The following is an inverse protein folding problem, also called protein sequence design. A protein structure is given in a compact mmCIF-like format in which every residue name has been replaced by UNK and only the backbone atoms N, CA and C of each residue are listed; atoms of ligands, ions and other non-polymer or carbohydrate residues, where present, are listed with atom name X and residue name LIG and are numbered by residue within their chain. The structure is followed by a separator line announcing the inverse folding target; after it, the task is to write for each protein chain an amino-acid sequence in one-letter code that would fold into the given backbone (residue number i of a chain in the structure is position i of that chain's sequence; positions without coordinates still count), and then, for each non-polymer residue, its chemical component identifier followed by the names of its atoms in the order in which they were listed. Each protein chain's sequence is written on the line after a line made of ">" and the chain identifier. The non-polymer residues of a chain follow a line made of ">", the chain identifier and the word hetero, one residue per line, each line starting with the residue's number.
data_IF_896674657668
#
_entry.id   IF_896674657668
#
_cell.length_a   1.000
_cell.length_b   1.000
_cell.length_c   1.000
_cell.angle_alpha   90.00
_cell.angle_beta   90.00
_cell.angle_gamma   90.00
#
_symmetry.space_group_name_H-M   'P 1'
#
loop_
_entity.id
_entity.type
_entity.pdbx_description
1 polymer ?
#
# COMPACT_ATOMS: atom_id res chain seq x y z
N UNK A 1 -15.71 -51.09 -48.47
CA UNK A 1 -14.77 -49.92 -48.61
C UNK A 1 -15.20 -49.44 -47.35
N UNK A 2 -14.78 -49.14 -46.24
CA UNK A 2 -14.02 -48.64 -45.19
C UNK A 2 -15.59 -48.57 -43.84
N UNK A 3 -15.17 -48.85 -43.17
CA UNK A 3 -15.86 -48.40 -41.66
C UNK A 3 -15.16 -48.76 -40.43
N UNK A 4 -13.91 -47.81 -40.07
CA UNK A 4 -13.77 -48.64 -38.23
C UNK A 4 -13.22 -47.47 -37.86
N UNK A 5 -13.57 -46.53 -37.08
CA UNK A 5 -13.05 -45.49 -36.41
C UNK A 5 -12.27 -46.30 -34.84
N UNK A 6 -11.09 -45.74 -34.75
CA UNK A 6 -10.37 -46.13 -33.24
C UNK A 6 -11.17 -45.81 -32.25
N UNK A 7 -11.12 -46.77 -31.44
CA UNK A 7 -12.00 -47.13 -29.97
C UNK A 7 -10.36 -46.72 -29.39
N UNK A 8 -10.68 -45.62 -28.91
CA UNK A 8 -9.99 -45.14 -27.23
C UNK A 8 -10.21 -45.87 -26.25
N UNK A 9 -9.27 -46.51 -25.20
CA UNK A 9 -10.28 -46.99 -24.44
C UNK A 9 -10.15 -46.16 -23.41
N UNK A 10 -11.56 -45.87 -22.64
CA UNK A 10 -12.00 -44.69 -21.70
C UNK A 10 -10.85 -45.00 -20.45
N UNK A 11 -10.09 -43.54 -20.29
CA UNK A 11 -9.15 -43.48 -19.22
C UNK A 11 -10.33 -43.93 -17.81
N UNK A 12 -10.04 -45.08 -17.31
CA UNK A 12 -10.41 -45.27 -15.98
C UNK A 12 -9.72 -44.18 -14.94
N UNK A 13 -10.48 -43.22 -14.41
CA UNK A 13 -9.63 -42.35 -13.26
C UNK A 13 -10.01 -43.06 -12.17
N UNK A 14 -8.72 -43.84 -11.41
CA UNK A 14 -9.09 -44.91 -10.57
C UNK A 14 -9.92 -44.15 -9.25
N UNK A 15 -10.75 -44.72 -8.81
CA UNK A 15 -11.25 -42.99 -7.79
C UNK A 15 -10.59 -43.40 -6.04
N UNK A 16 -10.10 -44.82 -6.64
CA UNK A 16 -9.37 -45.50 -5.25
C UNK A 16 -7.78 -44.55 -4.67
N UNK A 17 -7.97 -43.85 -6.02
CA UNK A 17 -6.22 -42.93 -5.56
C UNK A 17 -7.06 -42.05 -3.91
N UNK A 18 -6.51 -42.86 -3.04
CA UNK A 18 -6.89 -41.91 -1.91
C UNK A 18 -5.30 -40.61 -2.11
N UNK A 19 -5.76 -39.85 -1.85
CA UNK A 19 -4.85 -38.71 -1.88
C UNK A 19 -4.31 -38.87 -1.17
N UNK A 20 -3.19 -38.31 -0.59
CA UNK A 20 -2.26 -38.27 0.71
C UNK A 20 -2.78 -36.67 1.37
N UNK A 21 -3.27 -36.02 1.99
CA UNK A 21 -3.42 -35.25 2.87
C UNK A 21 -2.27 -34.28 3.25
N UNK A 22 -1.78 -33.49 2.12
CA UNK A 22 -0.63 -32.11 2.79
C UNK A 22 -0.84 -31.30 3.52
N UNK A 23 -0.76 -31.68 4.89
CA UNK A 23 -0.80 -30.89 5.93
C UNK A 23 0.18 -29.66 5.82
N UNK A 24 -0.20 -28.68 5.55
CA UNK A 24 0.57 -27.31 5.61
C UNK A 24 0.16 -26.94 7.36
N UNK A 25 1.44 -27.05 7.48
CA UNK A 25 1.53 -26.23 9.06
C UNK A 25 1.52 -24.76 8.54
N UNK A 26 0.50 -24.01 9.12
CA UNK A 26 0.25 -22.21 8.89
C UNK A 26 1.62 -22.31 10.09
N UNK A 27 2.86 -22.33 9.91
CA UNK A 27 3.93 -21.86 10.27
C UNK A 27 3.11 -20.89 11.75
N UNK A 28 3.86 -20.77 12.90
CA UNK A 28 3.46 -20.01 14.07
C UNK A 28 3.97 -19.23 13.97
N UNK A 29 4.08 -18.20 13.56
CA UNK A 29 4.41 -17.12 13.27
C UNK A 29 3.63 -16.00 14.46
N UNK A 30 3.01 -16.85 15.43
CA UNK A 30 2.65 -16.59 17.21
C UNK A 30 4.05 -16.45 17.95
N UNK A 31 5.33 -16.27 17.34
CA UNK A 31 6.32 -15.98 18.12
C UNK A 31 5.65 -14.34 18.85
N UNK A 32 5.85 -14.25 20.18
CA UNK A 32 5.33 -13.25 20.86
C UNK A 32 6.31 -12.37 20.91
N UNK A 33 5.90 -11.35 20.11
CA UNK A 33 7.02 -10.57 19.73
C UNK A 33 6.75 -9.32 21.06
N UNK A 34 7.88 -9.38 21.77
CA UNK A 34 7.84 -8.50 22.93
C UNK A 34 7.49 -7.34 22.91
N UNK A 35 6.58 -6.72 23.53
CA UNK A 35 6.41 -5.10 23.56
C UNK A 35 6.06 -4.13 22.56
N UNK A 36 5.94 -4.08 21.41
CA UNK A 36 5.80 -3.64 20.15
C UNK A 36 4.86 -2.74 20.29
N UNK A 37 3.66 -3.03 20.99
CA UNK A 37 2.57 -1.67 21.38
C UNK A 37 3.63 -0.38 22.39
N UNK A 38 4.89 -1.31 23.15
CA UNK A 38 5.36 -0.02 23.91
C UNK A 38 6.18 0.82 23.18
N UNK A 39 7.05 0.23 22.13
CA UNK A 39 8.12 0.64 21.67
C UNK A 39 6.92 1.90 20.67
N UNK A 40 5.82 1.46 20.33
CA UNK A 40 4.94 2.63 19.71
C UNK A 40 4.62 3.42 20.36
N UNK A 41 3.96 3.19 21.20
CA UNK A 41 3.71 4.53 22.42
C UNK A 41 4.54 4.82 22.66
N UNK A 42 5.53 4.72 23.12
CA UNK A 42 6.77 5.14 23.68
C UNK A 42 7.59 5.77 22.15
N UNK A 43 6.98 6.44 21.12
CA UNK A 43 7.14 7.08 20.16
C UNK A 43 7.90 6.92 18.74
N UNK A 44 8.45 5.69 19.11
CA UNK A 44 9.26 5.44 17.79
C UNK A 44 8.29 5.01 16.71
N UNK A 45 8.98 5.23 15.14
CA UNK A 45 8.03 5.15 13.97
C UNK A 45 8.30 3.44 14.16
N UNK A 46 7.66 2.78 12.66
CA UNK A 46 7.86 1.42 12.71
C UNK A 46 8.77 1.11 11.68
N UNK A 47 9.52 2.70 11.16
CA UNK A 47 11.10 1.57 10.72
C UNK A 47 12.01 1.39 11.64
N UNK A 48 11.69 2.14 12.69
CA UNK A 48 12.74 1.97 13.59
C UNK A 48 12.46 0.81 14.47
N UNK A 49 11.11 0.84 15.07
CA UNK A 49 10.67 -0.79 15.16
C UNK A 49 11.58 -1.81 14.71
N UNK A 50 10.80 -1.65 12.88
CA UNK A 50 11.72 -2.67 11.83
C UNK A 50 13.11 -2.95 12.48
N UNK A 51 13.92 -1.57 12.27
CA UNK A 51 15.58 -2.23 12.59
C UNK A 51 15.78 -2.58 13.75
N UNK A 52 15.04 -2.44 15.17
CA UNK A 52 15.24 -2.68 16.29
C UNK A 52 14.95 -4.24 16.35
N UNK A 53 13.75 -4.69 15.92
CA UNK A 53 12.80 -6.07 16.36
C UNK A 53 13.63 -6.67 15.46
N UNK A 54 14.39 -6.03 14.08
CA UNK A 54 15.07 -7.41 13.02
C UNK A 54 13.52 -7.77 12.04
N UNK A 55 12.49 -7.41 12.30
CA UNK A 55 11.45 -7.64 11.92
C UNK A 55 10.81 -7.04 10.79
N UNK A 56 10.27 -7.59 9.21
CA UNK A 56 9.75 -6.80 8.13
C UNK A 56 8.65 -5.62 8.73
N UNK A 57 8.53 -4.71 8.42
CA UNK A 57 7.92 -3.29 7.97
C UNK A 57 6.56 -4.02 8.31
N UNK A 58 6.17 -4.82 7.57
CA UNK A 58 4.61 -5.70 7.07
C UNK A 58 4.10 -6.30 8.70
N UNK A 59 5.11 -7.21 8.43
CA UNK A 59 4.80 -7.70 9.80
C UNK A 59 4.39 -7.22 11.03
N UNK A 60 5.03 -5.94 11.51
CA UNK A 60 4.71 -4.90 12.70
C UNK A 60 3.92 -4.70 12.25
N UNK A 61 3.57 -4.09 11.43
CA UNK A 61 2.18 -3.38 10.98
C UNK A 61 0.79 -4.21 10.62
N UNK A 62 0.96 -5.11 10.55
CA UNK A 62 -0.15 -6.59 10.49
C UNK A 62 -0.47 -6.60 12.09
N UNK A 63 0.56 -6.91 12.84
CA UNK A 63 0.73 -7.55 14.32
C UNK A 63 -0.32 -5.78 15.12
N UNK A 64 0.51 -4.37 15.01
CA UNK A 64 -0.07 -3.60 15.50
C UNK A 64 -1.58 -3.29 15.45
N UNK A 65 -1.99 -3.80 13.76
CA UNK A 65 -3.47 -3.89 13.50
C UNK A 65 -4.12 -4.81 14.29
N UNK A 66 -4.06 -6.17 14.48
CA UNK A 66 -4.47 -7.49 15.15
C UNK A 66 -4.24 -7.01 16.60
N UNK A 67 -3.46 -5.86 17.05
CA UNK A 67 -3.47 -5.68 18.68
C UNK A 67 -4.43 -4.22 18.81
N UNK A 68 -4.86 -3.66 17.84
CA UNK A 68 -5.89 -2.70 17.58
C UNK A 68 -5.19 -1.34 17.81
N UNK A 69 -4.08 -1.07 17.49
CA UNK A 69 -3.60 0.14 17.57
C UNK A 69 -3.66 0.96 16.27
N UNK A 70 -4.29 2.20 16.98
CA UNK A 70 -4.37 3.51 16.01
C UNK A 70 -2.79 4.08 15.56
N UNK A 71 -3.08 3.99 14.25
CA UNK A 71 -1.74 4.29 13.56
C UNK A 71 -1.82 6.09 13.95
N UNK A 72 -0.70 6.76 14.15
CA UNK A 72 -0.29 8.14 13.80
C UNK A 72 -0.41 8.38 12.64
N UNK A 73 -1.18 9.59 12.31
CA UNK A 73 -1.36 10.43 10.97
C UNK A 73 -0.17 10.24 10.53
N UNK A 74 -0.14 10.46 9.63
CA UNK A 74 0.98 11.11 8.73
C UNK A 74 1.22 12.52 8.27
N UNK A 75 2.19 13.32 9.36
CA UNK A 75 2.30 14.90 9.48
C UNK A 75 2.83 15.48 8.16
N UNK A 76 3.39 14.28 7.10
CA UNK A 76 3.80 14.54 5.45
C UNK A 76 2.77 14.64 4.90
N UNK A 77 2.58 16.02 4.31
CA UNK A 77 1.80 16.41 2.97
C UNK A 77 1.98 15.36 1.81
N UNK A 78 1.23 14.30 1.42
CA UNK A 78 1.31 13.97 0.21
C UNK A 78 2.14 15.07 -0.83
N UNK A 79 3.43 14.33 -2.05
CA UNK A 79 3.39 15.33 -2.69
C UNK A 79 2.82 15.82 -3.17
N UNK A 80 1.75 14.79 -3.93
CA UNK A 80 0.36 15.35 -4.75
C UNK A 80 -0.31 16.86 -4.04
N UNK A 81 -0.50 16.56 -2.64
CA UNK A 81 -1.04 17.65 -2.00
C UNK A 81 -0.10 19.12 -2.07
N UNK A 82 1.18 18.59 -1.85
CA UNK A 82 2.24 20.05 -1.69
C UNK A 82 2.25 20.92 -3.73
N UNK A 83 2.04 20.00 -4.36
CA UNK A 83 2.10 20.36 -5.76
C UNK A 83 0.53 21.05 -6.14
N UNK A 84 -0.63 20.72 -5.30
CA UNK A 84 -1.72 21.06 -6.06
C UNK A 84 -2.15 22.53 -4.80
N UNK A 85 -0.77 22.99 -4.34
CA UNK A 85 -1.01 24.78 -3.81
C UNK A 85 -0.47 25.58 -4.80
N UNK A 86 0.02 25.08 -5.50
CA UNK A 86 0.18 26.12 -6.75
C UNK A 86 -1.74 26.83 -6.94
N UNK A 87 -2.00 27.70 -7.14
CA UNK A 87 -3.48 27.91 -6.42
C UNK A 87 -3.92 27.67 -7.48
N UNK A 88 -5.46 27.87 -7.39
CA UNK A 88 -6.42 26.90 -8.18
C UNK A 88 -6.54 27.68 -9.02
N UNK A 89 -6.09 27.30 -10.57
CA UNK A 89 -6.51 27.27 -11.70
C UNK A 89 -7.87 28.14 -12.26
N UNK A 90 -9.08 27.88 -11.35
CA UNK A 90 -10.43 28.07 -11.86
C UNK A 90 -11.12 28.87 -11.48
N UNK A 91 -10.02 29.61 -10.05
CA UNK A 91 -10.55 31.35 -9.65
C UNK A 91 -9.97 32.37 -10.52
N UNK A 92 -10.94 33.49 -10.75
CA UNK A 92 -10.07 34.77 -11.26
C UNK A 92 -9.21 34.90 -10.45
N UNK A 93 -7.76 35.52 -11.24
CA UNK A 93 -6.63 36.06 -10.55
C UNK A 93 -7.07 37.62 -9.84
N UNK A 94 -6.49 37.46 -8.73
CA UNK A 94 -6.56 39.30 -7.96
C UNK A 94 -6.11 40.27 -8.94
N UNK A 95 -6.95 41.46 -8.96
CA UNK A 95 -6.36 42.86 -9.37
C UNK A 95 -5.43 43.28 -9.99
N UNK A 96 -4.67 43.26 -11.24
CA UNK A 96 -3.19 43.62 -11.29
C UNK A 96 -2.42 42.57 -11.46
N UNK A 97 -3.47 41.05 -11.76
CA UNK A 97 -2.05 39.93 -11.59
C UNK A 97 -2.69 38.85 -12.86
N UNK A 98 -2.04 37.92 -13.51
CA UNK A 98 -2.72 37.21 -14.38
C UNK A 98 -1.69 35.88 -14.33
N UNK A 99 -2.14 34.33 -14.84
CA UNK A 99 -1.52 33.46 -14.86
C UNK A 99 -0.64 33.33 -15.76
N UNK A 100 0.33 32.63 -15.89
CA UNK A 100 1.18 32.81 -16.64
C UNK A 100 1.82 31.01 -16.34
N UNK A 101 1.74 29.99 -17.49
CA UNK A 101 2.26 28.67 -16.77
C UNK A 101 2.21 28.28 -15.57
N UNK A 102 0.62 28.26 -15.25
CA UNK A 102 0.09 28.06 -13.65
C UNK A 102 0.40 28.46 -12.93
N UNK A 103 1.51 29.70 -12.88
CA UNK A 103 2.09 30.35 -11.69
C UNK A 103 1.73 32.20 -11.75
N UNK A 104 0.75 33.14 -10.68
CA UNK A 104 0.70 33.84 -10.47
C UNK A 104 1.88 35.15 -10.85
N UNK A 105 1.20 35.98 -11.73
CA UNK A 105 2.70 36.92 -12.40
C UNK A 105 2.06 38.08 -12.28
N UNK A 106 2.62 39.33 -11.90
CA UNK A 106 2.40 40.97 -12.12
C UNK A 106 2.47 41.05 -13.45
N UNK A 107 0.72 42.07 -13.54
CA UNK A 107 0.67 42.84 -14.78
C UNK A 107 1.64 44.20 -14.79
N UNK A 108 2.53 44.03 -15.86
CA UNK A 108 3.27 44.60 -16.31
C UNK A 108 2.57 46.20 -16.65
N UNK A 109 0.90 46.29 -16.95
CA UNK A 109 0.29 47.37 -17.23
C UNK A 109 -0.04 48.19 -15.82
N UNK A 110 -0.42 47.34 -14.88
CA UNK A 110 -0.77 47.60 -13.40
C UNK A 110 0.23 48.25 -12.54
N UNK A 111 1.83 47.53 -12.84
CA UNK A 111 2.89 47.79 -11.83
C UNK A 111 4.01 48.18 -12.95
N UNK A 112 4.00 49.28 -13.94
CA UNK A 112 4.92 49.98 -14.40
C UNK A 112 5.89 50.31 -13.35
N UNK A 113 7.60 50.13 -13.96
CA UNK A 113 8.83 50.00 -13.17
C UNK A 113 8.66 51.34 -12.65
#
# INVERSE_FOLDING_TARGET
>A
MCTAYGSHPAATCNSDQVHDFIEFSTNEFNESLPCLNALYNGGRSLKEIAALSGFPFSTIRQKLELEGVTFRASKAVSANVLLRQSFKHNSPPPFGFYYLEGRLVKDAKEYPH
#
